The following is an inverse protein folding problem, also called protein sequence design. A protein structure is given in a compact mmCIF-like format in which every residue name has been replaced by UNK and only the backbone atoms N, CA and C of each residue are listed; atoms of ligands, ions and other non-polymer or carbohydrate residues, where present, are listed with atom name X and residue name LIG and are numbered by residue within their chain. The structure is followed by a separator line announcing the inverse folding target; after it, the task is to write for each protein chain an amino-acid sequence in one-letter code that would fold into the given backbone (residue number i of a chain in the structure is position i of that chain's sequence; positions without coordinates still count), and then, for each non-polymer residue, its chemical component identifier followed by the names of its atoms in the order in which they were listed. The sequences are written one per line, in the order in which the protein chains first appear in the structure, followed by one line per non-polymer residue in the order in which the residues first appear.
data_IF_402739946529
#
_entry.id   IF_402739946529
#
_cell.length_a   1.000
_cell.length_b   1.000
_cell.length_c   1.000
_cell.angle_alpha   90.00
_cell.angle_beta   90.00
_cell.angle_gamma   90.00
#
_symmetry.space_group_name_H-M   'P 1'
#
loop_
_entity.id
_entity.type
_entity.pdbx_description
1 polymer ?
#
# COMPACT_ATOMS: atom_id res chain seq x y z
N UNK A 1 -0.46 -36.79 -1.93
CA UNK A 1 -0.12 -35.57 -2.77
C UNK A 1 1.09 -35.74 -3.52
N UNK A 2 2.44 -35.43 -2.78
CA UNK A 2 3.74 -35.07 -3.48
C UNK A 2 4.33 -36.41 -3.93
N UNK A 3 3.53 -38.13 -3.51
CA UNK A 3 4.20 -38.52 -3.68
C UNK A 3 3.87 -39.30 -5.03
N UNK A 4 2.62 -38.57 -5.85
CA UNK A 4 1.76 -38.87 -6.61
C UNK A 4 2.39 -38.21 -7.86
N UNK A 5 2.93 -36.70 -7.13
CA UNK A 5 3.65 -36.02 -8.66
C UNK A 5 2.66 -35.02 -8.98
N UNK A 6 1.08 -35.04 -8.50
CA UNK A 6 0.42 -34.09 -8.70
C UNK A 6 0.10 -32.67 -8.95
N UNK A 7 1.34 -32.14 -7.79
CA UNK A 7 1.45 -30.72 -7.96
C UNK A 7 3.02 -30.28 -8.61
N UNK A 8 4.01 -31.58 -9.09
CA UNK A 8 5.02 -31.65 -9.97
C UNK A 8 4.68 -30.92 -11.59
N UNK A 9 5.16 -29.79 -11.42
CA UNK A 9 5.75 -29.08 -12.81
C UNK A 9 6.20 -30.22 -14.04
N UNK A 10 5.83 -31.32 -14.54
CA UNK A 10 6.39 -32.39 -15.20
C UNK A 10 5.28 -32.87 -16.02
N UNK A 11 5.65 -32.55 -17.89
CA UNK A 11 5.10 -33.51 -18.63
C UNK A 11 4.67 -34.69 -18.29
N UNK A 12 5.94 -35.84 -17.90
CA UNK A 12 5.98 -37.11 -17.78
C UNK A 12 4.58 -37.55 -16.84
N UNK A 13 4.27 -37.00 -15.78
CA UNK A 13 3.25 -37.79 -14.77
C UNK A 13 1.87 -36.88 -14.75
N UNK A 14 0.70 -37.54 -15.45
CA UNK A 14 -0.62 -37.58 -16.07
C UNK A 14 -1.35 -36.49 -14.44
N UNK A 15 -1.90 -35.37 -14.82
CA UNK A 15 -2.79 -34.71 -13.52
C UNK A 15 -3.95 -35.04 -13.77
N UNK A 16 -4.74 -35.42 -12.76
CA UNK A 16 -6.07 -36.15 -12.95
C UNK A 16 -7.09 -34.35 -13.06
N UNK A 17 -8.03 -34.56 -14.17
CA UNK A 17 -8.50 -33.35 -14.12
C UNK A 17 -9.74 -33.03 -13.32
N UNK A 18 -10.14 -34.08 -12.43
CA UNK A 18 -11.31 -33.97 -11.78
C UNK A 18 -10.69 -34.79 -10.42
N UNK A 19 -10.92 -33.96 -9.10
CA UNK A 19 -11.11 -34.54 -7.56
C UNK A 19 -12.18 -35.04 -7.16
N UNK A 20 -12.22 -35.68 -6.42
CA UNK A 20 -13.36 -36.49 -5.57
C UNK A 20 -12.47 -35.69 -3.76
N UNK A 21 -13.32 -34.98 -3.52
CA UNK A 21 -13.22 -34.18 -2.40
C UNK A 21 -14.54 -34.63 -0.86
N UNK A 22 -14.09 -34.82 0.25
CA UNK A 22 -14.70 -34.88 1.20
C UNK A 22 -14.37 -34.05 2.30
N UNK A 23 -15.46 -33.27 2.74
CA UNK A 23 -15.13 -32.47 4.10
C UNK A 23 -16.13 -32.24 5.35
N UNK A 24 -16.01 -31.90 6.79
CA UNK A 24 -17.37 -31.97 7.25
C UNK A 24 -17.52 -30.05 7.32
N UNK A 25 -19.22 -30.13 6.79
CA UNK A 25 -19.76 -28.93 7.10
C UNK A 25 -19.36 -27.83 7.93
N UNK A 26 -19.21 -28.39 9.22
CA UNK A 26 -18.80 -27.81 10.22
C UNK A 26 -17.39 -27.54 10.52
N UNK A 27 -16.40 -28.04 9.43
CA UNK A 27 -14.89 -27.85 10.04
C UNK A 27 -14.32 -27.83 8.38
N UNK A 28 -13.77 -26.23 8.53
CA UNK A 28 -12.75 -26.01 7.46
C UNK A 28 -11.21 -26.28 7.52
N UNK A 29 -11.44 -27.31 8.68
CA UNK A 29 -9.71 -27.28 9.18
C UNK A 29 -8.77 -28.84 7.92
N UNK A 30 -9.66 -29.42 7.92
CA UNK A 30 -9.18 -30.66 7.53
C UNK A 30 -10.51 -30.93 6.53
N UNK A 31 -9.67 -31.43 5.12
CA UNK A 31 -10.19 -31.78 3.77
C UNK A 31 -9.56 -33.31 3.79
N UNK A 32 -10.66 -33.68 2.86
CA UNK A 32 -10.08 -35.21 2.43
C UNK A 32 -10.16 -35.59 0.96
N UNK A 33 -8.84 -35.85 0.39
CA UNK A 33 -8.89 -36.41 -1.11
C UNK A 33 -9.02 -37.53 -1.44
N UNK A 34 -9.23 -37.77 -1.88
CA UNK A 34 -10.23 -39.28 -2.72
C UNK A 34 -9.24 -39.27 -4.31
N UNK A 35 -7.83 -39.77 -3.89
CA UNK A 35 -7.29 -40.25 -5.28
C UNK A 35 -7.37 -41.19 -5.79
N UNK A 36 -8.30 -42.13 -5.92
CA UNK A 36 -8.54 -43.35 -7.05
C UNK A 36 -9.88 -42.95 -7.07
N UNK A 37 -10.85 -43.06 -8.04
CA UNK A 37 -12.20 -42.73 -8.48
C UNK A 37 -13.22 -44.25 -7.55
N UNK A 38 -12.68 -45.35 -7.43
CA UNK A 38 -12.88 -46.82 -6.98
C UNK A 38 -12.47 -47.23 -5.78
N UNK A 39 -11.81 -47.11 -5.28
CA UNK A 39 -11.61 -46.99 -3.75
C UNK A 39 -12.03 -45.97 -2.67
N UNK A 40 -11.89 -45.64 -1.73
CA UNK A 40 -12.17 -45.03 -0.50
C UNK A 40 -10.80 -44.62 0.11
N UNK A 41 -9.70 -44.71 -0.53
CA UNK A 41 -8.38 -44.63 0.02
C UNK A 41 -8.04 -42.92 -0.17
N UNK A 42 -7.70 -42.29 0.73
CA UNK A 42 -7.68 -40.93 0.49
C UNK A 42 -6.83 -40.23 1.70
N UNK A 43 -6.10 -39.13 1.35
CA UNK A 43 -5.05 -38.04 1.31
C UNK A 43 -6.23 -37.51 2.68
N UNK A 44 -5.35 -37.24 3.92
CA UNK A 44 -5.82 -35.94 4.86
C UNK A 44 -5.01 -34.60 4.63
N UNK A 45 -5.74 -33.87 4.05
CA UNK A 45 -5.19 -32.33 3.80
C UNK A 45 -5.34 -31.30 5.09
N UNK A 46 -5.03 -30.74 5.46
CA UNK A 46 -5.09 -29.68 6.46
C UNK A 46 -4.96 -27.76 5.67
N UNK A 47 -5.37 -27.19 6.68
CA UNK A 47 -4.89 -25.61 6.10
C UNK A 47 -3.84 -25.56 6.38
N UNK A 48 -3.59 -24.62 5.51
CA UNK A 48 -1.98 -24.14 5.46
C UNK A 48 -1.76 -22.59 6.14
N UNK A 49 -0.71 -22.57 6.97
CA UNK A 49 -0.51 -21.35 7.50
C UNK A 49 -0.95 -19.69 7.11
N UNK A 50 -1.39 -19.88 5.58
CA UNK A 50 -1.62 -18.91 4.90
C UNK A 50 -3.08 -18.31 4.69
N UNK A 51 -3.56 -19.85 5.01
CA UNK A 51 -5.18 -19.24 5.57
C UNK A 51 -5.39 -20.23 7.33
N UNK A 52 -4.65 -19.91 7.72
CA UNK A 52 -4.71 -19.92 9.25
C UNK A 52 -5.92 -19.04 9.77
N UNK A 53 -6.46 -17.97 9.45
CA UNK A 53 -7.63 -17.27 9.23
C UNK A 53 -8.67 -17.66 9.27
N UNK A 54 -9.13 -19.13 8.43
CA UNK A 54 -10.25 -19.73 8.82
C UNK A 54 -10.11 -21.04 9.63
N UNK A 55 -9.08 -21.01 10.47
CA UNK A 55 -8.68 -21.95 11.04
C UNK A 55 -10.07 -22.11 12.38
N UNK A 56 -10.79 -22.84 12.76
CA UNK A 56 -12.26 -23.47 13.82
C UNK A 56 -13.09 -22.93 13.41
N UNK A 57 -13.17 -22.31 11.95
CA UNK A 57 -14.45 -22.12 11.58
C UNK A 57 -15.09 -22.86 10.71
N UNK A 58 -16.76 -22.88 10.56
CA UNK A 58 -17.27 -23.39 9.48
C UNK A 58 -17.12 -23.55 8.54
N UNK A 59 -17.61 -24.41 7.01
CA UNK A 59 -17.39 -23.78 5.51
C UNK A 59 -18.30 -22.14 5.23
N UNK A 60 -19.93 -22.52 5.82
CA UNK A 60 -20.29 -21.23 5.76
C UNK A 60 -19.92 -19.96 5.99
N UNK A 61 -19.43 -19.69 7.66
CA UNK A 61 -18.67 -18.51 8.18
C UNK A 61 -17.24 -18.20 7.09
N UNK A 62 -16.33 -19.05 6.57
CA UNK A 62 -15.31 -19.01 5.57
C UNK A 62 -15.93 -18.39 4.60
N UNK A 63 -17.01 -18.94 3.62
CA UNK A 63 -17.68 -18.75 2.41
C UNK A 63 -17.87 -16.84 2.65
N UNK A 64 -18.53 -16.71 3.90
CA UNK A 64 -19.12 -15.12 3.91
C UNK A 64 -17.80 -14.22 4.24
N UNK A 65 -16.87 -14.61 4.89
CA UNK A 65 -15.66 -13.90 5.05
C UNK A 65 -15.05 -13.58 3.48
N UNK A 66 -15.00 -14.70 2.51
CA UNK A 66 -14.22 -14.77 1.36
C UNK A 66 -15.15 -14.09 0.49
N UNK A 67 -16.43 -14.04 0.58
CA UNK A 67 -17.56 -12.45 -0.13
C UNK A 67 -17.32 -11.14 0.10
N UNK A 68 -16.91 -11.20 1.50
CA UNK A 68 -16.59 -9.79 2.09
C UNK A 68 -15.48 -9.29 1.24
N UNK A 69 -14.10 -10.07 1.21
CA UNK A 69 -12.98 -10.17 0.81
C UNK A 69 -12.83 -9.44 -0.88
N UNK A 70 -13.46 -10.14 -1.24
CA UNK A 70 -13.76 -10.52 -2.54
C UNK A 70 -14.63 -8.94 -2.96
N UNK A 71 -15.16 -8.86 -2.10
CA UNK A 71 -16.39 -7.27 -2.32
C UNK A 71 -15.27 -6.53 -2.32
N UNK A 72 -14.65 -6.06 -1.37
CA UNK A 72 -14.01 -4.90 -0.84
C UNK A 72 -12.54 -4.95 -2.11
N UNK A 73 -11.97 -6.72 -2.45
CA UNK A 73 -10.95 -6.43 -3.28
C UNK A 73 -11.17 -5.90 -4.82
N UNK A 74 -12.63 -6.36 -5.03
CA UNK A 74 -13.44 -5.82 -6.01
C UNK A 74 -13.38 -4.42 -6.47
N UNK A 75 -13.88 -3.42 -5.08
CA UNK A 75 -14.24 -1.77 -5.08
C UNK A 75 -12.68 -1.61 -5.37
N UNK A 76 -11.81 -2.04 -4.62
CA UNK A 76 -10.30 -1.50 -4.39
C UNK A 76 -9.50 -1.90 -5.94
N UNK A 77 -9.78 -2.90 -6.73
CA UNK A 77 -9.06 -2.74 -7.82
C UNK A 77 -9.62 -1.79 -8.94
N UNK A 78 -11.46 -1.50 -8.62
CA UNK A 78 -12.22 0.01 -9.20
C UNK A 78 -11.49 0.75 -9.02
N UNK A 79 -11.17 1.75 -7.92
CA UNK A 79 -10.28 2.67 -6.97
C UNK A 79 -8.63 3.05 -7.86
N UNK A 80 -8.52 1.81 -7.82
CA UNK A 80 -6.74 1.53 -8.59
C UNK A 80 -6.52 1.48 -9.82
N UNK A 81 -8.04 1.14 -10.86
CA UNK A 81 -7.40 1.30 -12.01
C UNK A 81 -8.15 2.83 -12.18
N UNK A 82 -8.73 3.59 -11.86
CA UNK A 82 -9.01 4.98 -11.51
C UNK A 82 -8.04 5.65 -11.25
N UNK A 83 -7.26 5.79 -9.99
CA UNK A 83 -5.98 6.36 -9.82
C UNK A 83 -4.44 6.39 -10.88
N UNK A 84 -4.47 5.25 -11.25
CA UNK A 84 -3.60 4.63 -12.23
C UNK A 84 -3.86 5.54 -13.70
N UNK A 85 -5.41 5.47 -14.04
CA UNK A 85 -5.41 6.31 -15.06
C UNK A 85 -5.78 7.75 -14.65
N UNK A 86 -5.88 8.44 -14.15
CA UNK A 86 -5.09 9.72 -13.30
C UNK A 86 -3.52 9.85 -13.40
N UNK A 87 -3.00 9.10 -13.00
CA UNK A 87 -1.65 9.47 -13.02
C UNK A 87 -1.19 9.14 -14.56
N UNK A 88 -1.66 8.13 -15.46
CA UNK A 88 -1.16 8.92 -16.91
C UNK A 88 -1.41 9.42 -17.65
N UNK A 89 -2.88 10.48 -16.88
CA UNK A 89 -3.11 11.35 -17.61
C UNK A 89 -2.73 12.79 -17.17
N UNK A 90 -1.77 12.57 -16.04
CA UNK A 90 -0.91 13.73 -15.38
C UNK A 90 0.13 13.50 -15.89
N UNK A 91 1.08 12.09 -16.34
CA UNK A 91 2.18 11.96 -17.05
C UNK A 91 2.06 12.52 -18.78
N UNK A 92 1.05 12.07 -19.15
CA UNK A 92 1.09 12.50 -20.54
C UNK A 92 0.81 14.18 -20.61
N UNK A 93 -0.26 14.95 -19.36
CA UNK A 93 0.16 15.80 -19.39
C UNK A 93 1.80 17.06 -19.68
N UNK A 94 2.39 16.01 -18.58
CA UNK A 94 3.80 16.35 -18.18
C UNK A 94 4.60 16.24 -20.03
N UNK A 95 4.59 14.88 -20.64
CA UNK A 95 5.06 14.99 -21.51
C UNK A 95 4.65 16.13 -22.55
N UNK A 96 3.35 15.68 -22.74
CA UNK A 96 2.91 17.12 -23.56
C UNK A 96 2.87 18.24 -23.13
N UNK A 97 3.79 18.93 -22.08
CA UNK A 97 4.52 20.17 -21.75
C UNK A 97 5.75 20.52 -21.78
N UNK A 98 6.37 19.26 -21.81
CA UNK A 98 8.47 19.33 -22.51
C UNK A 98 8.10 19.30 -23.79
N UNK A 99 7.54 18.54 -24.96
CA UNK A 99 7.86 18.22 -26.31
C UNK A 99 6.82 20.03 -26.62
N UNK A 100 5.90 20.57 -25.80
CA UNK A 100 5.61 21.75 -26.96
C UNK A 100 6.55 22.58 -26.00
N UNK A 101 7.28 23.05 -25.28
CA UNK A 101 8.66 23.77 -24.83
C UNK A 101 9.47 23.14 -26.02
N UNK A 102 10.20 21.73 -26.21
CA UNK A 102 11.20 21.79 -27.36
C UNK A 102 10.23 21.97 -28.66
N UNK A 103 9.42 21.83 -29.30
CA UNK A 103 8.94 22.54 -30.59
C UNK A 103 8.48 23.82 -30.38
N UNK A 104 8.69 24.67 -29.71
CA UNK A 104 9.01 26.24 -30.12
C UNK A 104 9.61 26.41 -30.56
N UNK A 105 9.35 27.48 -31.40
CA UNK A 105 10.41 28.20 -32.76
C UNK A 105 11.66 28.97 -32.19
N UNK A 106 12.94 28.11 -32.60
CA UNK A 106 14.15 28.49 -32.47
C UNK A 106 14.73 28.02 -31.23
N UNK A 107 14.36 27.18 -30.33
CA UNK A 107 15.02 26.56 -29.19
C UNK A 107 15.99 26.13 -30.06
N UNK A 108 16.05 25.04 -30.88
CA UNK A 108 17.16 24.18 -31.60
C UNK A 108 18.17 24.98 -32.19
N UNK A 109 17.53 26.49 -32.24
CA UNK A 109 18.79 27.72 -33.57
C UNK A 109 19.34 28.04 -32.36
N UNK A 110 19.09 28.27 -30.90
CA UNK A 110 20.09 29.07 -30.17
C UNK A 110 21.13 28.42 -29.42
N UNK A 111 21.89 28.89 -29.35
CA UNK A 111 23.54 28.30 -28.77
C UNK A 111 23.20 28.03 -27.36
N UNK A 112 24.18 26.63 -26.80
CA UNK A 112 24.39 26.53 -25.63
C UNK A 112 23.88 27.52 -24.31
N UNK A 113 24.91 27.98 -24.23
CA UNK A 113 25.19 29.69 -23.64
C UNK A 113 23.70 30.34 -23.42
N UNK A 114 22.71 30.48 -24.54
CA UNK A 114 21.71 31.52 -25.05
C UNK A 114 20.75 30.39 -24.28
N UNK A 115 20.72 29.23 -24.33
CA UNK A 115 19.90 28.14 -23.50
C UNK A 115 20.01 28.62 -21.62
N UNK A 116 21.24 28.81 -21.68
CA UNK A 116 21.26 28.34 -20.01
C UNK A 116 21.47 30.03 -19.33
N UNK A 117 21.20 30.80 -20.14
CA UNK A 117 21.42 32.72 -19.51
C UNK A 117 20.57 33.00 -18.71
N UNK A 118 19.11 32.25 -18.73
CA UNK A 118 17.71 32.63 -17.92
C UNK A 118 18.07 32.00 -16.68
N UNK A 119 18.46 31.08 -16.45
CA UNK A 119 18.52 29.83 -15.77
C UNK A 119 18.19 30.27 -14.09
N UNK A 120 18.78 31.01 -13.98
CA UNK A 120 19.14 31.84 -12.21
C UNK A 120 17.64 31.94 -12.45
N UNK A 121 16.75 33.15 -13.07
CA UNK A 121 15.61 33.77 -12.96
C UNK A 121 14.55 32.63 -13.01
N UNK A 122 14.50 31.73 -13.61
CA UNK A 122 13.38 30.39 -14.00
C UNK A 122 14.25 29.58 -12.95
N UNK A 123 14.91 29.77 -11.71
CA UNK A 123 15.14 28.99 -10.76
C UNK A 123 14.38 29.70 -9.51
N UNK A 124 14.52 30.94 -9.34
CA UNK A 124 13.67 31.63 -8.25
C UNK A 124 12.34 31.83 -8.74
N UNK A 125 12.02 31.91 -9.66
CA UNK A 125 10.52 31.61 -10.38
C UNK A 125 9.56 30.74 -9.99
N UNK A 126 10.54 29.26 -10.09
CA UNK A 126 10.25 28.02 -10.01
C UNK A 126 10.05 27.89 -8.24
N UNK A 127 10.78 28.42 -7.43
CA UNK A 127 10.85 28.37 -6.08
C UNK A 127 9.95 29.23 -5.49
N UNK A 128 9.35 30.58 -5.97
CA UNK A 128 8.02 31.06 -5.30
C UNK A 128 6.60 30.41 -6.02
N UNK A 129 7.14 29.46 -6.89
CA UNK A 129 5.60 28.71 -7.37
C UNK A 129 5.56 27.59 -6.31
N UNK A 130 6.25 27.14 -5.91
CA UNK A 130 6.39 25.67 -5.33
C UNK A 130 6.43 26.27 -3.66
N UNK A 131 6.77 27.88 -3.15
CA UNK A 131 6.15 27.62 -1.88
C UNK A 131 4.90 28.64 -2.05
N UNK A 132 4.38 29.15 -2.78
CA UNK A 132 3.11 29.34 -2.76
C UNK A 132 1.91 28.36 -2.91
N UNK A 133 2.06 27.39 -3.53
CA UNK A 133 1.46 25.81 -3.87
C UNK A 133 1.68 25.38 -2.36
N UNK A 134 2.62 25.34 -1.58
CA UNK A 134 2.88 24.85 -0.19
C UNK A 134 2.34 25.71 0.67
N UNK A 135 2.22 26.76 0.64
CA UNK A 135 1.10 27.64 1.57
C UNK A 135 -0.01 27.04 1.32
N UNK A 136 -0.47 26.76 -0.03
CA UNK A 136 -2.14 26.99 0.02
C UNK A 136 -2.60 25.35 0.19
N UNK A 137 -1.55 24.55 0.09
CA UNK A 137 -2.19 23.14 0.55
C UNK A 137 -1.23 22.59 2.38
N UNK A 138 -1.23 24.27 2.75
CA UNK A 138 -0.70 23.47 4.12
C UNK A 138 -1.97 23.08 5.02
N UNK A 139 -1.88 21.71 5.77
CA UNK A 139 -3.35 21.51 6.08
C UNK A 139 -3.48 21.91 7.42
N UNK A 140 -4.29 22.90 7.39
CA UNK A 140 -4.93 23.70 8.30
C UNK A 140 -5.28 22.96 9.58
N UNK A 141 -4.26 22.47 9.91
CA UNK A 141 -3.72 21.83 11.49
C UNK A 141 -3.60 23.15 12.36
N UNK A 142 -4.62 23.54 13.26
CA UNK A 142 -4.01 24.81 13.78
C UNK A 142 -3.42 24.16 15.03
N UNK A 143 -2.27 24.22 15.30
CA UNK A 143 -1.19 24.12 16.03
C UNK A 143 -1.44 25.27 17.18
N UNK A 144 -2.57 25.07 18.02
CA UNK A 144 -2.80 25.86 19.42
C UNK A 144 -1.28 25.66 20.45
N UNK A 145 -0.59 26.83 19.81
CA UNK A 145 0.39 27.01 20.41
C UNK A 145 -0.35 27.80 21.68
N UNK A 146 0.29 26.76 22.72
CA UNK A 146 -0.96 27.03 24.13
C UNK A 146 0.64 28.18 24.61
N UNK A 147 0.22 29.66 24.32
CA UNK A 147 1.85 30.46 25.08
C UNK A 147 1.75 30.18 27.09
N UNK A 148 2.83 29.53 27.09
CA UNK A 148 3.21 29.47 28.39
C UNK A 148 3.15 30.63 28.94
N UNK A 149 1.36 30.79 29.84
CA UNK A 149 1.16 31.68 30.99
C UNK A 149 0.00 32.07 30.65
N UNK A 150 -1.03 31.26 30.82
CA UNK A 150 -2.28 32.01 31.98
C UNK A 150 -2.73 31.14 32.85
N UNK A 151 -2.98 30.96 34.30
CA UNK A 151 -3.09 30.57 35.05
C UNK A 151 -4.50 29.83 34.83
N UNK A 152 -4.50 28.29 35.13
CA UNK A 152 -5.57 27.87 35.96
C UNK A 152 -6.98 28.06 35.58
N UNK A 153 -7.57 27.25 34.92
CA UNK A 153 -8.95 26.93 35.40
C UNK A 153 -9.44 25.53 34.50
N UNK A 154 -10.02 24.47 35.45
CA UNK A 154 -10.71 23.64 35.45
C UNK A 154 -10.32 22.39 34.04
N UNK A 155 -10.08 21.38 34.62
CA UNK A 155 -10.44 20.25 33.71
C UNK A 155 -11.38 18.88 33.82
N UNK A 156 -12.54 19.48 32.42
CA UNK A 156 -13.30 18.48 32.69
C UNK A 156 -12.45 17.20 31.68
N UNK A 157 -12.91 16.12 32.45
CA UNK A 157 -12.75 15.04 31.75
C UNK A 157 -13.50 14.11 30.50
N UNK A 158 -12.95 14.51 29.12
CA UNK A 158 -13.73 13.66 28.28
C UNK A 158 -12.91 12.94 27.42
N UNK A 159 -13.63 11.34 27.86
CA UNK A 159 -12.38 10.76 26.91
C UNK A 159 -11.96 10.56 25.28
N UNK A 160 -10.80 11.02 25.34
CA UNK A 160 -10.45 10.93 23.87
C UNK A 160 -9.09 10.28 23.90
N UNK A 161 -8.46 9.27 23.31
CA UNK A 161 -7.38 8.65 23.40
C UNK A 161 -6.19 10.16 22.77
N UNK A 162 -5.71 10.79 23.76
CA UNK A 162 -4.44 11.21 23.54
C UNK A 162 -3.42 10.43 23.79
N UNK A 163 -3.29 10.17 22.48
CA UNK A 163 -1.50 9.71 22.64
C UNK A 163 -0.57 10.95 22.44
N UNK A 164 -0.23 10.26 23.73
CA UNK A 164 0.91 11.51 23.69
C UNK A 164 1.90 11.41 22.87
N UNK A 165 1.92 12.59 22.05
CA UNK A 165 3.03 12.54 20.92
C UNK A 165 4.07 13.54 21.43
N UNK A 166 4.11 13.80 22.63
CA UNK A 166 5.29 14.94 23.52
C UNK A 166 6.47 14.15 24.25
N UNK A 167 5.93 12.93 24.18
CA UNK A 167 7.30 12.15 24.44
C UNK A 167 7.77 11.29 23.08
N UNK A 168 8.01 12.30 22.43
CA UNK A 168 8.92 11.67 21.23
C UNK A 168 10.53 11.75 21.50
N UNK A 169 11.05 10.99 21.48
CA UNK A 169 12.33 10.93 21.84
C UNK A 169 13.08 11.98 21.19
N UNK A 170 14.16 12.84 21.53
CA UNK A 170 14.71 13.91 20.63
C UNK A 170 15.61 12.98 20.12
N UNK A 171 15.85 12.47 19.08
CA UNK A 171 16.68 11.89 18.08
C UNK A 171 17.73 12.73 17.34
N UNK A 172 17.60 13.68 17.59
CA UNK A 172 18.34 15.06 16.96
C UNK A 172 19.88 14.95 18.21
N UNK A 173 19.28 15.32 19.65
CA UNK A 173 20.46 15.25 20.39
C UNK A 173 21.19 14.05 20.20
N UNK A 174 20.73 12.81 20.36
CA UNK A 174 21.18 11.82 20.27
C UNK A 174 22.17 11.76 19.10
N UNK A 175 22.05 12.23 17.84
CA UNK A 175 22.46 12.18 16.65
C UNK A 175 23.86 13.22 16.52
N UNK A 176 23.76 13.95 17.75
CA UNK A 176 25.39 15.18 17.25
C UNK A 176 25.66 15.00 19.16
N UNK A 177 25.63 14.37 19.89
CA UNK A 177 25.85 13.98 20.94
C UNK A 177 27.25 13.07 20.96
N UNK A 178 28.05 13.69 20.26
CA UNK A 178 29.89 12.93 20.08
C UNK A 178 29.48 12.62 21.61
N UNK A 179 30.61 11.24 21.62
CA UNK A 179 31.23 10.94 22.98
C UNK A 179 32.13 11.87 23.57
N UNK A 180 32.09 13.09 24.17
CA UNK A 180 33.41 13.80 24.70
C UNK A 180 33.51 13.19 25.72
N UNK A 181 34.72 12.12 25.89
CA UNK A 181 35.34 11.58 26.59
C UNK A 181 35.13 11.66 28.53
N UNK A 182 35.28 10.05 28.98
CA UNK A 182 36.25 10.14 29.59
C UNK A 182 36.46 8.51 30.06
#
# INVERSE_FOLDING_TARGET
MHQQGWFIRNTTKSRPKKLRIGFDPYSVNTIYVFFDENKLEYWEAHLSDASRQYQHLTWWEAEQIQKAIKTVEKQHSQLKSVAISELQDFTDKIIHAAQSRQAQVGVHQLSKAQRTRNIRQNKQEAIQVERAEHLQNRPSNSIWTIHPNQDNSQISQSDNSNLDLTSQPDLMRQLFEEDDEE
#
